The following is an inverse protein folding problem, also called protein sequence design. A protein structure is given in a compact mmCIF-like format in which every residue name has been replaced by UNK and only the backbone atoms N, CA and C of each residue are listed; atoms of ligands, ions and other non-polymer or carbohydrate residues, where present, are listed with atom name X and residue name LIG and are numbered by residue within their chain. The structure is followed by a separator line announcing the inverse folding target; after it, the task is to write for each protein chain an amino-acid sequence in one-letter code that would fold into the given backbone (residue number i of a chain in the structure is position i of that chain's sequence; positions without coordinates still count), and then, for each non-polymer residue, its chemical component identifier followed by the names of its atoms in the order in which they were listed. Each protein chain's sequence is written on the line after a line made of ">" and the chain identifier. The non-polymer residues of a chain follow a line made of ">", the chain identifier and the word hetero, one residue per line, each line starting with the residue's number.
data_IF_933145788494
#
_entry.id   IF_933145788494
#
_cell.length_a   1.000
_cell.length_b   1.000
_cell.length_c   1.000
_cell.angle_alpha   90.00
_cell.angle_beta   90.00
_cell.angle_gamma   90.00
#
_symmetry.space_group_name_H-M   'P 1'
#
loop_
_entity.id
_entity.type
_entity.pdbx_description
1 polymer ?
#
# COMPACT_ATOMS: atom_id res chain seq x y z
N UNK A 1 4.26 -5.00 -0.11
CA UNK A 1 5.44 -6.07 -0.03
C UNK A 1 5.25 -6.64 -1.41
N UNK A 2 6.43 -6.84 -2.39
CA UNK A 2 6.44 -7.58 -3.98
C UNK A 2 5.78 -8.65 -3.55
N UNK A 3 6.48 -9.35 -2.58
CA UNK A 3 5.76 -10.86 -2.67
C UNK A 3 4.30 -10.74 -2.32
N UNK A 4 3.24 -9.62 -2.01
CA UNK A 4 1.97 -9.64 -2.10
C UNK A 4 1.30 -9.82 -3.20
N UNK A 5 1.77 -10.99 -4.05
CA UNK A 5 0.87 -11.55 -5.22
C UNK A 5 -0.22 -12.09 -4.96
N UNK A 6 -1.34 -11.89 -5.96
CA UNK A 6 -2.43 -12.81 -5.76
C UNK A 6 -2.32 -14.10 -5.36
N UNK A 7 -1.29 -15.02 -5.78
CA UNK A 7 -1.45 -16.71 -5.13
C UNK A 7 -0.22 -16.44 -4.12
N UNK A 8 0.19 -15.54 -3.46
CA UNK A 8 0.58 -15.68 -2.31
C UNK A 8 -0.61 -15.01 -1.19
N UNK A 9 -1.39 -14.20 -1.62
CA UNK A 9 -2.63 -13.47 -1.18
C UNK A 9 -3.54 -14.76 -0.44
N UNK A 10 -3.70 -15.45 -1.83
CA UNK A 10 -4.75 -16.75 -1.38
C UNK A 10 -3.90 -18.15 -0.44
N UNK A 11 -2.81 -18.34 -0.66
CA UNK A 11 -2.22 -18.91 0.60
C UNK A 11 -2.03 -18.49 1.89
N UNK A 12 -2.01 -17.09 1.76
CA UNK A 12 -1.82 -16.33 3.07
C UNK A 12 -3.27 -16.37 3.47
N UNK A 13 -4.34 -16.11 3.05
CA UNK A 13 -5.63 -16.46 3.40
C UNK A 13 -6.00 -17.69 4.01
N UNK A 14 -5.81 -18.73 2.91
CA UNK A 14 -5.66 -20.10 3.36
C UNK A 14 -5.08 -20.67 4.91
N UNK A 15 -4.14 -19.88 4.67
CA UNK A 15 -3.30 -20.10 5.88
C UNK A 15 -3.77 -19.47 7.34
N UNK A 16 -4.70 -18.86 7.05
CA UNK A 16 -5.50 -18.14 8.41
C UNK A 16 -4.78 -16.44 8.76
N UNK A 17 -4.16 -15.96 7.72
CA UNK A 17 -3.79 -14.27 8.02
C UNK A 17 -5.18 -14.02 7.31
N UNK A 18 -5.54 -13.09 9.01
CA UNK A 18 -6.65 -11.88 8.89
C UNK A 18 -6.95 -10.62 8.22
N UNK A 19 -5.01 -10.09 8.39
CA UNK A 19 -5.41 -8.41 8.27
C UNK A 19 -4.18 -8.37 7.87
N UNK A 20 -3.72 -7.08 7.19
CA UNK A 20 -2.22 -6.46 7.16
C UNK A 20 -2.35 -5.22 7.22
N UNK A 21 -1.27 -4.68 7.40
CA UNK A 21 -0.69 -3.48 7.52
C UNK A 21 0.41 -3.49 6.38
N UNK A 22 -0.21 -2.22 5.46
CA UNK A 22 0.64 -2.26 4.36
C UNK A 22 1.25 -0.61 4.04
N UNK A 23 2.59 -0.96 3.72
CA UNK A 23 3.60 0.01 3.62
C UNK A 23 3.23 0.83 2.34
N UNK A 24 3.09 2.22 1.82
CA UNK A 24 3.28 2.97 0.41
C UNK A 24 3.82 4.15 1.01
N UNK A 25 5.46 3.57 0.31
CA UNK A 25 6.24 4.46 1.14
C UNK A 25 6.06 5.97 -0.20
N UNK A 26 6.15 5.82 -0.96
CA UNK A 26 5.52 7.00 -2.14
C UNK A 26 4.72 6.74 -3.15
N UNK A 27 4.26 7.59 -4.10
CA UNK A 27 3.29 7.65 -4.73
C UNK A 27 4.19 7.77 -6.16
N UNK A 28 5.20 8.43 -6.38
CA UNK A 28 6.45 8.86 -7.41
C UNK A 28 7.23 7.65 -7.47
N UNK A 29 7.21 7.07 -8.98
CA UNK A 29 7.50 5.68 -9.10
C UNK A 29 9.41 6.24 -8.75
N UNK A 30 10.32 7.15 -8.83
CA UNK A 30 11.56 6.95 -9.23
C UNK A 30 11.82 7.66 -7.31
N UNK A 31 11.09 8.55 -6.85
CA UNK A 31 11.18 8.59 -5.33
C UNK A 31 10.97 6.91 -4.58
N UNK A 32 9.93 6.45 -4.65
CA UNK A 32 9.96 5.09 -4.61
C UNK A 32 10.65 3.94 -5.28
N UNK A 33 11.75 4.22 -5.80
CA UNK A 33 12.64 3.52 -6.96
C UNK A 33 13.94 3.72 -5.64
N UNK A 34 13.81 5.07 -5.42
CA UNK A 34 15.06 5.53 -4.86
C UNK A 34 14.99 4.76 -3.45
N UNK A 35 13.67 4.75 -2.70
CA UNK A 35 13.55 3.75 -1.33
C UNK A 35 13.29 2.90 -0.70
N UNK A 36 12.96 2.09 -1.98
CA UNK A 36 13.28 0.70 -2.21
C UNK A 36 13.51 -0.16 -3.04
N UNK A 37 14.63 0.36 -3.84
CA UNK A 37 15.00 -0.65 -4.89
C UNK A 37 14.20 -1.01 -5.92
N UNK A 38 13.06 -0.83 -6.46
CA UNK A 38 12.17 -1.64 -7.05
C UNK A 38 10.75 -0.07 -7.48
N UNK A 39 10.14 -0.88 -8.47
CA UNK A 39 8.81 0.22 -9.36
C UNK A 39 7.87 -0.07 -7.75
N UNK A 40 7.05 0.93 -7.63
CA UNK A 40 6.06 1.49 -6.99
C UNK A 40 4.28 0.34 -7.85
N UNK A 41 4.28 -0.33 -8.96
CA UNK A 41 4.00 -0.65 -9.76
C UNK A 41 2.28 -1.31 -9.29
N UNK A 42 3.61 -2.29 -8.55
CA UNK A 42 2.94 -3.42 -7.86
C UNK A 42 1.86 -2.80 -5.94
N UNK A 43 3.09 -2.40 -5.68
CA UNK A 43 2.34 -1.54 -4.42
C UNK A 43 1.29 -0.96 -4.77
N UNK A 44 1.28 -0.10 -5.47
CA UNK A 44 -0.13 0.83 -5.53
C UNK A 44 -1.18 -0.18 -5.68
N UNK A 45 -1.26 -1.36 -6.67
CA UNK A 45 -2.27 -2.49 -6.97
C UNK A 45 -2.67 -2.74 -5.37
N UNK A 46 -1.91 -3.15 -4.67
CA UNK A 46 -1.91 -4.54 -3.89
C UNK A 46 -3.07 -3.90 -2.62
N UNK A 47 -3.13 -3.17 -2.24
CA UNK A 47 -4.80 -2.99 -1.03
C UNK A 47 -6.18 -3.16 -2.25
N UNK A 48 -6.50 -2.76 -3.50
CA UNK A 48 -7.39 -3.83 -4.02
C UNK A 48 -7.68 -5.00 -4.03
N UNK A 49 -6.41 -6.00 -4.06
CA UNK A 49 -6.10 -6.97 -4.09
C UNK A 49 -5.99 -8.30 -2.89
N UNK A 50 -6.23 -7.41 -1.57
CA UNK A 50 -6.10 -7.38 -0.52
C UNK A 50 -7.68 -7.23 -0.48
N UNK A 51 -8.52 -6.08 -0.66
CA UNK A 51 -9.71 -6.14 0.13
C UNK A 51 -10.44 -7.26 -0.57
N UNK A 52 -10.11 -7.56 -2.21
CA UNK A 52 -10.64 -8.80 -2.51
C UNK A 52 -10.75 -9.56 -1.74
N UNK A 53 -10.18 -10.11 -1.38
CA UNK A 53 -9.70 -11.05 -0.41
C UNK A 53 -10.36 -11.31 0.95
N UNK A 54 -11.26 -10.35 1.14
CA UNK A 54 -11.47 -10.09 2.75
C UNK A 54 -10.37 -10.19 4.15
N UNK A 55 -9.22 -9.39 3.70
CA UNK A 55 -8.85 -8.98 4.90
C UNK A 55 -8.73 -8.04 4.79
N UNK A 56 -8.82 -7.87 6.56
CA UNK A 56 -8.69 -6.38 7.19
C UNK A 56 -7.70 -5.65 7.02
N UNK A 57 -7.61 -4.26 6.81
CA UNK A 57 -6.61 -3.51 5.81
C UNK A 57 -5.96 -1.86 6.59
N UNK A 58 -4.94 -2.17 6.84
CA UNK A 58 -4.71 -0.70 7.17
C UNK A 58 -3.59 0.03 5.95
N UNK A 59 -3.81 0.86 5.99
CA UNK A 59 -2.02 1.71 5.12
C UNK A 59 -0.87 2.20 5.74
N UNK A 60 -0.33 2.71 5.45
CA UNK A 60 0.43 3.50 5.77
C UNK A 60 1.56 4.33 4.72
N UNK A 61 1.76 5.26 5.20
CA UNK A 61 3.33 5.91 4.26
C UNK A 61 3.60 6.95 5.02
N UNK A 62 4.43 7.61 4.38
CA UNK A 62 6.04 8.50 5.46
C UNK A 62 5.72 9.95 4.79
N UNK A 63 6.36 10.55 5.78
CA UNK A 63 6.64 11.39 5.60
C UNK A 63 7.73 12.16 5.60
N UNK A 64 8.77 12.22 4.68
CA UNK A 64 9.74 12.41 4.49
C UNK A 64 10.50 14.30 3.79
N UNK A 65 10.72 15.25 4.42
CA UNK A 65 11.15 16.23 3.93
C UNK A 65 12.07 16.23 2.56
N UNK A 66 11.56 16.81 1.38
CA UNK A 66 12.08 17.01 0.01
C UNK A 66 11.96 15.66 -0.54
N UNK A 67 11.43 15.12 -0.05
CA UNK A 67 11.25 13.29 -0.76
C UNK A 67 9.34 13.21 -1.02
N UNK A 68 8.78 13.16 0.60
CA UNK A 68 7.93 12.35 0.71
C UNK A 68 6.66 13.55 0.95
N UNK A 69 6.22 14.72 0.76
CA UNK A 69 5.24 15.34 1.43
C UNK A 69 3.94 15.34 0.80
N UNK A 70 3.26 16.62 0.98
CA UNK A 70 2.18 16.81 1.15
C UNK A 70 1.12 16.18 -0.24
N UNK A 71 2.01 16.33 -1.28
CA UNK A 71 1.19 16.13 -2.38
C UNK A 71 1.31 14.81 -2.53
N UNK A 72 2.07 13.87 -2.52
CA UNK A 72 2.49 12.63 -2.53
C UNK A 72 1.20 11.85 -1.64
N UNK A 73 1.14 12.37 -0.24
CA UNK A 73 0.70 11.75 0.80
C UNK A 73 -0.64 11.97 0.15
N UNK A 74 -1.34 12.93 -0.61
CA UNK A 74 -2.45 13.24 -0.98
C UNK A 74 -2.93 12.23 -2.38
N UNK A 75 -1.97 12.14 -2.84
CA UNK A 75 -2.28 11.15 -4.03
C UNK A 75 -2.50 9.58 -3.52
N UNK A 76 -1.45 9.17 -2.53
CA UNK A 76 -1.48 8.46 -1.71
C UNK A 76 -3.41 7.61 -0.89
N UNK A 77 -3.66 9.39 -0.50
CA UNK A 77 -5.11 8.99 0.07
C UNK A 77 -5.93 8.77 -1.08
N UNK A 78 -5.97 9.49 -1.36
CA UNK A 78 -7.16 9.48 -2.87
C UNK A 78 -7.14 8.29 -3.48
N UNK A 79 -5.71 7.60 -4.25
CA UNK A 79 -5.75 5.84 -4.13
C UNK A 79 -6.37 5.44 -3.25
N UNK A 80 -6.32 5.23 -1.98
CA UNK A 80 -6.90 4.49 -0.86
C UNK A 80 -8.49 4.72 -0.75
N UNK A 81 -8.76 5.48 -0.81
CA UNK A 81 -10.02 6.43 -0.46
C UNK A 81 -10.88 5.98 -2.00
N UNK A 82 -10.28 5.94 -2.81
CA UNK A 82 -11.43 5.79 -4.18
C UNK A 82 -11.19 3.90 -4.13
N UNK A 83 -10.45 2.87 -2.89
CA UNK A 83 -10.59 1.28 -2.86
C UNK A 83 -11.83 1.20 -2.18
N UNK A 84 -11.24 2.05 -1.03
CA UNK A 84 -12.62 1.89 -0.06
C UNK A 84 -12.23 2.86 1.11
N UNK A 85 -13.34 3.78 1.33
CA UNK A 85 -13.33 5.04 2.43
C UNK A 85 -13.01 4.75 3.75
N UNK A 86 -13.01 3.63 4.18
CA UNK A 86 -13.16 3.06 5.54
C UNK A 86 -11.63 2.37 5.94
N UNK A 87 -10.96 2.20 4.90
CA UNK A 87 -9.41 1.80 5.05
C UNK A 87 -8.46 2.79 5.52
N UNK A 88 -8.46 2.79 6.97
CA UNK A 88 -7.40 3.88 8.03
C UNK A 88 -5.96 3.93 7.09
N UNK A 89 -5.84 5.45 6.94
CA UNK A 89 -4.46 5.65 6.42
C UNK A 89 -3.37 6.38 7.75
N UNK A 90 -1.99 5.96 8.03
CA UNK A 90 -1.55 6.45 8.85
C UNK A 90 -0.25 6.89 8.33
N UNK A 91 0.01 8.47 8.49
CA UNK A 91 1.37 8.78 8.48
C UNK A 91 2.60 8.83 9.23
N UNK A 92 3.45 8.63 8.86
CA UNK A 92 4.91 8.00 9.68
C UNK A 92 5.81 9.42 9.31
#
# INVERSE_FOLDING_TARGET
>A
GYGLTPQNLDKLKDSGIDSFWLDIKAYDKEIYKKLCGVTNEWILKTPSEIIKRDFVLEVLTLFIPGWVEDKQIAKISKLIFGINPDIPLTIL
#
